data_IF_579663448726
#
_entry.id   IF_579663448726
#
_cell.length_a   1.000
_cell.length_b   1.000
_cell.length_c   1.000
_cell.angle_alpha   90.00
_cell.angle_beta   90.00
_cell.angle_gamma   90.00
#
_symmetry.space_group_name_H-M   'P 1'
#
loop_
_entity.id
_entity.type
_entity.pdbx_description
1 polymer ?
#
# COMPACT_ATOMS: atom_id res chain seq x y z
N UNK A 1 14.66 22.23 -69.12
CA UNK A 1 14.76 22.77 -67.85
C UNK A 1 13.56 22.29 -67.21
N UNK A 2 13.25 21.57 -66.59
CA UNK A 2 11.91 21.17 -65.72
C UNK A 2 12.01 19.97 -64.84
N UNK A 3 13.47 19.17 -64.40
CA UNK A 3 13.05 18.59 -63.32
C UNK A 3 14.01 18.47 -61.99
N UNK A 4 14.48 19.92 -61.53
CA UNK A 4 14.90 20.63 -60.45
C UNK A 4 13.33 20.70 -59.85
N UNK A 5 12.40 21.29 -59.72
CA UNK A 5 11.81 21.90 -58.65
C UNK A 5 9.97 20.78 -58.09
N UNK A 6 10.40 20.19 -58.84
CA UNK A 6 9.71 18.48 -59.02
C UNK A 6 10.41 17.75 -57.64
N UNK A 7 11.86 17.85 -57.37
CA UNK A 7 12.61 17.40 -56.55
C UNK A 7 12.34 17.89 -55.05
N UNK A 8 12.25 19.26 -54.87
CA UNK A 8 12.62 20.53 -53.86
C UNK A 8 10.79 19.90 -53.38
N UNK A 9 9.90 20.11 -53.83
CA UNK A 9 7.94 19.55 -53.04
C UNK A 9 8.38 18.34 -53.19
N UNK A 10 8.57 17.25 -53.63
CA UNK A 10 8.55 16.01 -53.10
C UNK A 10 9.09 15.77 -51.73
N UNK A 11 10.68 16.23 -51.53
CA UNK A 11 11.19 16.40 -50.34
C UNK A 11 10.39 17.19 -49.38
N UNK A 12 9.91 18.69 -49.41
CA UNK A 12 9.24 19.32 -48.87
C UNK A 12 7.92 18.37 -48.31
N UNK A 13 7.53 17.64 -49.00
CA UNK A 13 5.63 17.45 -48.78
C UNK A 13 6.40 15.56 -47.80
N UNK A 14 7.64 15.21 -48.02
CA UNK A 14 8.18 13.93 -47.26
C UNK A 14 8.23 14.50 -45.78
N UNK A 15 9.04 15.61 -45.83
CA UNK A 15 9.73 16.03 -44.30
C UNK A 15 8.35 16.50 -43.89
N UNK A 16 7.13 17.34 -44.28
CA UNK A 16 5.93 17.65 -43.68
C UNK A 16 5.46 15.93 -42.93
N UNK A 17 5.56 15.17 -43.43
CA UNK A 17 4.91 14.03 -43.12
C UNK A 17 5.51 13.28 -42.31
N UNK A 18 6.62 13.27 -42.11
CA UNK A 18 7.12 12.92 -40.90
C UNK A 18 7.53 13.67 -39.78
N UNK A 19 6.69 14.64 -39.62
CA UNK A 19 6.56 15.38 -38.75
C UNK A 19 5.15 15.27 -37.61
N UNK A 20 4.35 15.06 -38.48
CA UNK A 20 3.30 14.17 -38.10
C UNK A 20 3.16 13.14 -37.32
N UNK A 21 4.08 12.66 -37.58
CA UNK A 21 4.29 11.33 -36.76
C UNK A 21 4.72 11.52 -35.20
N UNK A 22 4.71 12.62 -34.64
CA UNK A 22 4.38 12.68 -33.18
C UNK A 22 3.97 12.29 -32.73
N UNK A 23 4.82 11.23 -31.96
CA UNK A 23 4.76 10.05 -30.88
C UNK A 23 3.65 10.05 -30.29
N UNK A 24 2.32 9.86 -30.49
CA UNK A 24 1.16 9.50 -30.19
C UNK A 24 1.67 8.38 -28.88
N UNK A 25 1.76 9.10 -27.86
CA UNK A 25 1.55 8.55 -26.77
C UNK A 25 0.33 7.86 -26.40
N UNK A 26 0.76 6.34 -26.55
CA UNK A 26 -1.23 5.66 -26.35
C UNK A 26 -1.84 6.22 -25.70
N UNK A 27 -2.79 6.90 -26.21
CA UNK A 27 -3.49 6.82 -25.00
C UNK A 27 -4.03 5.91 -24.30
N UNK A 28 -3.07 5.87 -22.47
CA UNK A 28 -3.31 4.46 -22.37
C UNK A 28 -5.13 4.58 -21.45
N UNK A 29 -5.39 3.18 -21.34
CA UNK A 29 -6.96 3.08 -20.86
C UNK A 29 -6.78 3.53 -19.75
N UNK A 30 -8.10 4.47 -19.55
CA UNK A 30 -8.73 5.37 -18.32
C UNK A 30 -8.96 3.81 -17.43
N UNK A 31 -8.23 4.54 -15.81
CA UNK A 31 -8.43 3.18 -15.07
C UNK A 31 -9.46 2.82 -14.97
N UNK A 32 -10.24 1.29 -15.03
CA UNK A 32 -11.41 0.28 -15.03
C UNK A 32 -12.17 0.69 -13.76
N UNK A 33 -13.29 1.08 -13.35
CA UNK A 33 -13.64 1.65 -11.93
C UNK A 33 -14.31 0.04 -11.23
N UNK A 34 -14.70 -1.05 -12.09
CA UNK A 34 -14.69 -2.24 -11.69
C UNK A 34 -13.70 -3.10 -11.66
N UNK A 35 -12.90 -3.09 -12.23
CA UNK A 35 -11.46 -3.74 -12.14
C UNK A 35 -10.67 -3.39 -10.68
N UNK A 36 -10.73 -1.83 -10.55
CA UNK A 36 -9.74 -1.55 -9.83
C UNK A 36 -10.68 -1.94 -8.48
N UNK A 37 -12.47 -2.03 -8.46
CA UNK A 37 -13.26 -2.43 -7.31
C UNK A 37 -12.75 -3.54 -7.01
N UNK A 38 -12.71 -4.33 -8.09
CA UNK A 38 -12.44 -5.71 -7.78
C UNK A 38 -10.99 -6.44 -7.51
N UNK A 39 -10.28 -5.30 -7.32
CA UNK A 39 -8.46 -5.24 -7.12
C UNK A 39 -8.53 -4.58 -5.49
N UNK A 40 -9.42 -3.91 -5.36
CA UNK A 40 -9.70 -3.27 -3.64
C UNK A 40 -10.25 -4.07 -2.91
N UNK A 41 -11.38 -5.01 -3.68
CA UNK A 41 -11.62 -6.32 -2.46
C UNK A 41 -11.43 -7.30 -2.49
N UNK A 42 -10.16 -7.93 -3.33
CA UNK A 42 -8.99 -8.85 -3.38
C UNK A 42 -7.76 -8.51 -2.15
N UNK A 43 -7.96 -7.38 -2.21
CA UNK A 43 -6.69 -6.48 -1.32
C UNK A 43 -7.53 -6.20 0.00
N UNK A 44 -8.79 -6.46 0.38
CA UNK A 44 -9.51 -6.66 1.68
C UNK A 44 -9.53 -7.96 2.09
N UNK A 45 -10.02 -9.18 1.63
CA UNK A 45 -9.88 -10.45 1.51
C UNK A 45 -8.59 -10.76 2.14
N UNK A 46 -7.31 -10.39 1.09
CA UNK A 46 -6.04 -10.58 1.78
C UNK A 46 -5.00 -10.28 3.17
N UNK A 47 -6.06 -9.44 3.05
CA UNK A 47 -5.36 -8.45 4.53
C UNK A 47 -6.20 -9.16 5.82
N UNK A 48 -7.56 -9.26 5.40
CA UNK A 48 -8.34 -10.40 6.46
C UNK A 48 -8.01 -11.66 6.61
N UNK A 49 -7.29 -11.93 5.86
CA UNK A 49 -7.11 -13.45 5.59
C UNK A 49 -5.75 -13.39 6.74
N UNK A 50 -4.70 -12.34 6.51
CA UNK A 50 -3.67 -12.18 6.91
C UNK A 50 -3.96 -11.48 8.46
N UNK A 51 -4.86 -10.65 8.54
CA UNK A 51 -4.97 -10.86 9.87
C UNK A 51 -5.65 -11.64 11.13
N UNK A 52 -6.57 -12.76 10.26
CA UNK A 52 -6.80 -13.80 11.05
C UNK A 52 -5.53 -14.99 11.36
N UNK A 53 -4.61 -14.99 10.80
CA UNK A 53 -3.18 -15.55 10.36
C UNK A 53 -1.98 -15.25 11.78
N UNK A 54 -2.39 -13.86 11.41
CA UNK A 54 -1.40 -13.25 12.67
C UNK A 54 -2.28 -13.48 13.80
N UNK A 55 -3.46 -13.24 14.58
CA UNK A 55 -3.88 -13.23 15.55
C UNK A 55 -3.93 -14.82 16.06
N UNK A 56 -3.75 -15.70 15.22
CA UNK A 56 -3.59 -17.21 15.93
C UNK A 56 -2.19 -17.37 16.00
N UNK A 57 -1.09 -16.49 15.83
CA UNK A 57 0.22 -17.25 16.28
C UNK A 57 0.26 -16.95 17.51
N UNK A 58 0.64 -18.23 17.71
CA UNK A 58 0.88 -18.56 19.89
C UNK A 58 2.30 -18.54 19.56
N UNK A 59 3.35 -17.49 20.30
CA UNK A 59 4.83 -17.51 20.16
C UNK A 59 5.32 -18.78 21.18
N UNK A 60 6.50 -19.36 21.06
CA UNK A 60 7.12 -20.50 21.95
C UNK A 60 8.60 -20.34 21.51
N UNK A 61 9.44 -20.08 22.39
CA UNK A 61 11.05 -20.10 22.27
C UNK A 61 11.50 -20.54 21.27
N UNK A 62 10.72 -22.17 20.49
CA UNK A 62 11.50 -23.08 19.49
C UNK A 62 10.84 -22.79 18.01
N UNK A 63 10.19 -21.86 17.88
CA UNK A 63 9.10 -21.56 16.89
C UNK A 63 8.39 -20.23 16.41
N UNK A 64 8.99 -19.26 17.04
CA UNK A 64 8.96 -17.91 17.11
C UNK A 64 9.47 -17.25 16.37
N UNK A 65 11.18 -17.78 15.52
CA UNK A 65 11.35 -17.24 14.73
C UNK A 65 10.91 -17.27 13.55
N UNK A 66 10.38 -18.86 13.37
CA UNK A 66 9.92 -19.36 12.03
C UNK A 66 8.56 -18.71 11.62
N UNK A 67 7.80 -18.47 12.95
CA UNK A 67 6.73 -17.78 12.99
C UNK A 67 6.60 -15.83 12.53
N UNK A 68 7.73 -15.76 12.87
CA UNK A 68 7.79 -14.16 12.74
C UNK A 68 8.51 -14.17 11.15
N UNK A 69 9.25 -15.24 10.36
CA UNK A 69 9.45 -15.13 9.54
C UNK A 69 8.38 -15.27 8.58
N UNK A 70 7.33 -15.74 8.77
CA UNK A 70 5.97 -16.27 8.03
C UNK A 70 5.24 -15.34 7.65
N UNK A 71 5.17 -14.39 9.49
CA UNK A 71 4.28 -13.36 8.92
C UNK A 71 4.78 -11.54 8.84
N UNK A 72 6.64 -11.70 8.61
CA UNK A 72 7.11 -10.89 7.68
C UNK A 72 7.03 -11.28 6.07
N UNK A 73 7.14 -12.34 5.75
CA UNK A 73 6.62 -12.43 4.30
C UNK A 73 5.50 -12.11 4.09
N UNK A 74 4.78 -12.92 4.92
CA UNK A 74 2.70 -12.34 4.34
C UNK A 74 2.59 -11.01 4.47
N UNK A 75 2.62 -10.06 5.17
CA UNK A 75 2.87 -9.25 5.39
C UNK A 75 3.65 -8.22 4.12
N UNK A 76 4.84 -8.21 3.72
CA UNK A 76 5.91 -8.18 2.74
C UNK A 76 4.82 -8.58 1.07
N UNK A 77 4.21 -9.83 0.89
CA UNK A 77 3.39 -9.72 -0.33
C UNK A 77 2.17 -9.27 -0.19
N UNK A 78 1.52 -8.66 0.81
CA UNK A 78 0.58 -7.92 1.14
C UNK A 78 0.55 -6.56 0.80
N UNK A 79 1.46 -6.15 1.26
CA UNK A 79 2.58 -4.67 1.17
C UNK A 79 2.77 -4.66 -0.63
N UNK A 80 2.69 -5.18 -1.05
CA UNK A 80 3.60 -5.05 -2.99
C UNK A 80 2.62 -5.19 -3.50
N UNK A 81 1.37 -5.62 -2.87
CA UNK A 81 -0.05 -5.87 -3.38
C UNK A 81 -0.86 -4.54 -3.67
N UNK A 82 -0.48 -4.34 -2.40
CA UNK A 82 -1.11 -2.34 -1.90
C UNK A 82 -0.21 -1.52 -2.81
N UNK A 83 0.79 -1.45 -2.99
CA UNK A 83 1.88 -1.46 -3.74
C UNK A 83 1.50 -0.81 -4.98
N UNK A 84 0.99 -2.40 -5.82
CA UNK A 84 0.54 -2.03 -7.08
C UNK A 84 -0.46 -1.75 -7.56
N UNK A 85 -1.69 -1.51 -6.34
CA UNK A 85 -2.81 -0.84 -6.37
C UNK A 85 -2.92 0.42 -6.19
N UNK A 86 -1.61 1.06 -5.60
CA UNK A 86 -1.15 2.03 -5.41
C UNK A 86 -0.59 3.01 -6.92
N UNK A 87 0.39 2.41 -7.22
CA UNK A 87 0.68 2.37 -8.53
C UNK A 87 -0.06 2.46 -9.68
N UNK A 88 -1.38 1.74 -10.21
CA UNK A 88 -1.99 1.82 -10.95
C UNK A 88 -3.14 3.25 -11.04
N UNK A 89 -3.06 3.84 -9.77
CA UNK A 89 -4.12 4.88 -9.60
C UNK A 89 -2.91 5.83 -9.71
N UNK A 90 -1.73 5.86 -9.59
CA UNK A 90 -0.92 6.91 -9.44
C UNK A 90 -0.63 7.16 -11.31
N UNK A 91 -0.19 5.95 -11.82
CA UNK A 91 -0.23 6.04 -13.23
C UNK A 91 -1.39 6.81 -14.04
N UNK A 92 -2.33 6.44 -13.99
CA UNK A 92 -3.74 7.07 -14.82
C UNK A 92 -3.80 7.87 -14.65
N UNK A 93 -3.30 9.28 -14.13
CA UNK A 93 -3.47 10.91 -13.81
C UNK A 93 -4.38 11.83 -14.37
N UNK A 94 -5.15 11.12 -15.60
CA UNK A 94 -5.65 11.95 -16.52
C UNK A 94 -7.02 11.42 -17.11
N UNK A 95 -7.24 9.90 -16.56
CA UNK A 95 -8.99 9.62 -16.36
C UNK A 95 -9.90 9.61 -15.42
N UNK A 96 -10.87 10.28 -15.59
CA UNK A 96 -11.85 10.35 -14.71
C UNK A 96 -12.54 9.19 -14.19
N UNK A 97 -12.57 8.90 -12.71
CA UNK A 97 -12.78 8.06 -12.37
C UNK A 97 -14.42 8.19 -11.87
N UNK A 98 -15.33 7.38 -12.03
CA UNK A 98 -16.72 7.20 -11.10
C UNK A 98 -16.68 6.70 -9.77
N UNK A 99 -16.35 7.05 -8.96
CA UNK A 99 -16.51 7.18 -7.44
C UNK A 99 -17.61 5.85 -7.20
N UNK A 100 -17.14 4.23 -6.66
CA UNK A 100 -18.61 3.79 -6.18
C UNK A 100 -18.44 3.78 -4.66
N UNK A 101 -20.07 3.73 -3.87
CA UNK A 101 -19.86 3.52 -2.69
C UNK A 101 -18.65 2.63 -2.04
N UNK A 102 -18.53 1.54 -3.17
CA UNK A 102 -17.85 0.21 -2.39
C UNK A 102 -16.63 0.12 -2.49
N UNK A 103 -15.84 1.44 -3.40
CA UNK A 103 -14.34 1.51 -3.05
C UNK A 103 -13.91 2.58 -2.11
N UNK A 104 -15.19 3.18 -1.89
CA UNK A 104 -14.79 4.00 -0.60
C UNK A 104 -15.12 3.00 0.75
N UNK A 105 -15.63 1.84 0.48
CA UNK A 105 -15.92 0.88 1.52
C UNK A 105 -14.56 0.31 1.33
N UNK A 106 -13.65 -0.37 1.17
CA UNK A 106 -12.95 -0.87 0.49
C UNK A 106 -11.56 0.26 1.03
N UNK A 107 -11.10 1.04 0.68
CA UNK A 107 -10.15 2.17 0.95
C UNK A 107 -10.39 1.99 2.80
N UNK A 108 -11.73 2.07 2.99
CA UNK A 108 -11.85 2.24 4.63
C UNK A 108 -11.42 1.35 5.41
N UNK A 109 -11.83 -0.38 4.64
CA UNK A 109 -11.70 -1.65 5.46
C UNK A 109 -9.99 -1.88 5.21
N UNK A 110 -9.13 -1.43 4.29
CA UNK A 110 -8.01 -1.62 4.25
C UNK A 110 -7.36 -0.65 5.13
N UNK A 111 -7.59 0.65 5.21
CA UNK A 111 -7.23 1.53 6.64
C UNK A 111 -6.95 0.47 7.55
N UNK A 112 -8.37 0.22 8.07
CA UNK A 112 -8.87 -0.12 9.37
C UNK A 112 -7.59 -1.81 9.50
N UNK A 113 -7.66 -2.28 8.30
CA UNK A 113 -6.59 -3.86 7.83
C UNK A 113 -5.09 -3.34 8.26
N UNK A 114 -4.74 -2.20 8.33
CA UNK A 114 -3.55 -1.55 8.20
C UNK A 114 -3.37 -1.75 9.88
N UNK A 115 -4.50 -0.91 10.35
CA UNK A 115 -4.64 0.23 12.23
C UNK A 115 -4.49 -1.44 12.93
N UNK A 116 -5.34 -2.83 12.39
CA UNK A 116 -5.02 -3.59 13.08
C UNK A 116 -3.86 -4.86 12.73
N UNK A 117 -3.08 -4.91 11.89
CA UNK A 117 -1.68 -5.16 11.97
C UNK A 117 -1.10 -4.66 12.34
N UNK A 118 -0.88 -3.10 12.73
CA UNK A 118 -0.02 -2.25 13.75
C UNK A 118 -0.61 -2.74 14.94
N UNK A 119 -1.92 -2.97 15.46
CA UNK A 119 -1.59 -3.71 16.91
C UNK A 119 -1.09 -4.92 17.21
N UNK A 120 -1.47 -5.66 16.04
CA UNK A 120 -0.92 -7.23 16.10
C UNK A 120 0.80 -7.07 16.15
N UNK A 121 1.24 -6.39 15.46
CA UNK A 121 2.63 -5.92 15.91
C UNK A 121 3.18 -5.68 17.01
N UNK A 122 2.36 -4.79 18.05
CA UNK A 122 2.50 -4.69 19.08
C UNK A 122 2.58 -5.22 19.98
N UNK A 123 1.23 -6.29 20.14
CA UNK A 123 0.82 -7.33 20.72
C UNK A 123 2.15 -8.20 20.93
N UNK A 124 2.64 -8.79 19.33
CA UNK A 124 3.81 -9.85 19.33
C UNK A 124 5.05 -9.28 19.74
N UNK A 125 5.32 -7.86 19.54
CA UNK A 125 6.76 -7.29 20.73
C UNK A 125 6.51 -7.67 21.78
N UNK A 126 5.51 -7.25 22.64
CA UNK A 126 5.00 -7.80 24.26
C UNK A 126 5.39 -9.43 24.38
N UNK A 127 4.61 -10.03 23.73
CA UNK A 127 4.69 -11.49 23.53
C UNK A 127 6.55 -11.92 23.87
N UNK A 128 7.01 -11.49 22.98
CA UNK A 128 8.48 -12.00 22.26
C UNK A 128 9.76 -11.20 23.62
N UNK A 129 8.53 -9.89 24.39
CA UNK A 129 9.11 -9.45 25.38
C UNK A 129 9.30 -10.49 26.75
N UNK A 130 8.01 -11.27 26.97
CA UNK A 130 7.89 -12.51 27.70
C UNK A 130 8.38 -13.79 27.46
N UNK A 131 8.64 -14.07 26.58
CA UNK A 131 9.27 -14.74 26.03
C UNK A 131 11.09 -14.93 25.88
N UNK A 132 11.25 -13.89 26.43
CA UNK A 132 12.87 -13.53 26.23
C UNK A 132 13.91 -13.86 27.01
N UNK A 133 13.20 -14.26 28.03
CA UNK A 133 13.77 -14.73 29.22
C UNK A 133 14.12 -16.69 29.23
N UNK A 134 13.24 -17.03 28.04
CA UNK A 134 13.51 -18.44 28.00
C UNK A 134 14.12 -18.47 26.60
N UNK A 135 14.54 -17.70 25.96
CA UNK A 135 14.48 -17.99 24.21
C UNK A 135 16.08 -17.11 24.22
N UNK A 136 16.64 -18.25 22.95
CA UNK A 136 18.22 -17.88 23.04
C UNK A 136 18.38 -16.55 22.07
N UNK A 137 19.68 -15.75 22.39
CA UNK A 137 19.61 -14.21 22.27
C UNK A 137 19.70 -13.98 20.68
N UNK A 138 20.09 -14.52 19.71
CA UNK A 138 19.82 -14.74 18.61
C UNK A 138 18.77 -14.96 18.08
N UNK A 139 17.81 -15.91 18.42
CA UNK A 139 16.35 -15.42 17.76
C UNK A 139 15.70 -14.77 18.74
N UNK A 140 16.05 -13.94 19.72
CA UNK A 140 15.06 -12.96 20.03
C UNK A 140 15.63 -11.58 19.04
N UNK A 141 17.08 -11.77 18.81
CA UNK A 141 17.12 -10.22 17.67
C UNK A 141 16.76 -10.34 16.74
N UNK A 142 16.73 -11.76 15.82
CA UNK A 142 16.11 -11.70 14.31
C UNK A 142 14.27 -11.55 14.76
N UNK A 143 13.95 -11.85 15.69
CA UNK A 143 12.47 -11.53 16.25
C UNK A 143 12.18 -10.02 16.31
N UNK A 144 13.26 -8.96 16.85
CA UNK A 144 12.89 -7.79 17.13
C UNK A 144 13.07 -6.84 15.54
N UNK A 145 14.53 -7.46 14.97
CA UNK A 145 14.46 -6.54 13.63
C UNK A 145 13.41 -7.17 12.70
N UNK A 146 12.79 -8.26 12.75
CA UNK A 146 11.94 -8.63 11.59
C UNK A 146 10.54 -7.63 12.50
N UNK A 147 9.99 -7.41 13.61
CA UNK A 147 9.02 -6.44 14.20
C UNK A 147 9.14 -5.28 13.89
N UNK A 148 10.77 -5.06 13.86
CA UNK A 148 10.46 -3.57 13.14
C UNK A 148 10.13 -3.30 11.52
N UNK A 149 10.47 -3.88 11.00
CA UNK A 149 10.62 -3.90 9.70
C UNK A 149 9.19 -4.51 9.18
N UNK A 150 8.26 -5.56 9.68
CA UNK A 150 6.92 -5.00 9.76
C UNK A 150 6.38 -3.82 10.17
N UNK A 151 6.28 -3.39 11.34
CA UNK A 151 5.95 -1.90 11.36
C UNK A 151 6.28 -1.01 10.66
N UNK A 152 7.49 -0.73 10.54
CA UNK A 152 7.91 -0.09 9.04
C UNK A 152 7.10 -0.39 8.06
N UNK A 153 6.88 -1.27 7.24
CA UNK A 153 6.06 -1.71 6.07
C UNK A 153 4.94 -1.60 5.77
N UNK A 154 3.92 -1.99 7.38
CA UNK A 154 2.39 -0.89 8.00
C UNK A 154 2.43 0.00 7.95
N UNK A 155 3.65 1.12 8.22
CA UNK A 155 3.80 2.55 8.23
C UNK A 155 3.47 2.89 7.01
N UNK A 156 4.67 2.30 5.81
CA UNK A 156 4.36 2.35 4.39
C UNK A 156 3.24 1.89 3.40
N UNK A 157 2.41 0.93 4.08
CA UNK A 157 0.92 0.74 3.31
C UNK A 157 0.05 1.38 3.93
N UNK A 158 0.22 2.56 5.03
CA UNK A 158 -1.30 2.97 5.91
C UNK A 158 -0.77 4.28 5.05
N UNK A 159 0.24 4.82 4.58
CA UNK A 159 0.72 6.06 3.88
C UNK A 159 0.01 6.19 2.42
N UNK A 160 0.37 4.89 1.89
CA UNK A 160 -0.29 4.39 0.60
C UNK A 160 -1.28 4.15 0.22
N UNK A 161 -2.02 3.86 0.81
CA UNK A 161 -3.73 3.70 1.17
C UNK A 161 -4.35 5.36 1.61
N UNK A 162 -3.51 6.05 2.07
CA UNK A 162 -4.10 7.25 1.99
C UNK A 162 -3.96 8.21 1.03
N UNK A 163 -2.73 8.09 0.34
CA UNK A 163 -2.18 8.80 -0.75
C UNK A 163 -3.09 8.41 -1.94
N UNK A 164 -3.33 6.71 -2.34
CA UNK A 164 -4.19 6.69 -3.07
C UNK A 164 -5.98 6.42 -2.63
N UNK A 165 -6.01 7.21 -1.46
CA UNK A 165 -7.53 7.86 -1.60
C UNK A 165 -7.57 9.04 -2.10
N UNK A 166 -6.63 10.07 -1.72
CA UNK A 166 -6.43 11.49 -2.32
C UNK A 166 -6.01 11.39 -4.05
N UNK A 167 -5.42 10.53 -4.20
CA UNK A 167 -5.78 10.64 -5.38
C UNK A 167 -6.83 9.93 -6.10
N UNK A 168 -7.57 9.30 -5.98
CA UNK A 168 -9.11 8.75 -6.49
C UNK A 168 -10.34 9.68 -6.42
N UNK A 169 -9.67 10.98 -4.93
CA UNK A 169 -10.65 11.79 -4.90
C UNK A 169 -10.49 13.28 -6.26
N UNK A 170 -9.18 13.14 -6.41
CA UNK A 170 -8.69 14.36 -7.64
C UNK A 170 -9.44 13.69 -8.83
N UNK A 171 -9.47 12.64 -9.09
CA UNK A 171 -9.93 11.70 -10.25
C UNK A 171 -11.78 11.78 -10.06
N UNK A 172 -12.11 12.02 -9.03
CA UNK A 172 -13.68 11.43 -9.06
C UNK A 172 -14.88 12.81 -10.03
N UNK A 173 -15.38 12.05 -10.67
CA UNK A 173 -16.43 12.82 -11.26
C UNK A 173 -17.38 13.38 -10.84
N UNK A 174 -18.12 12.43 -9.95
CA UNK A 174 -19.08 12.18 -8.88
C UNK A 174 -18.86 13.15 -7.67
N UNK A 175 -18.26 13.73 -7.10
CA UNK A 175 -17.80 14.22 -6.17
C UNK A 175 -18.78 14.68 -5.33
N UNK A 176 -19.79 14.90 -5.93
CA UNK A 176 -20.85 16.33 -5.15
C UNK A 176 -22.05 15.14 -4.51
N UNK A 177 -22.22 14.47 -4.83
CA UNK A 177 -23.28 13.14 -4.43
C UNK A 177 -22.44 12.76 -2.85
N UNK A 178 -20.69 11.79 -3.52
CA UNK A 178 -20.10 11.16 -2.35
C UNK A 178 -19.42 12.32 -1.33
N UNK A 179 -19.76 13.27 -1.35
CA UNK A 179 -18.68 14.14 -0.83
C UNK A 179 -18.44 14.48 1.20
N UNK A 180 -19.76 13.95 1.50
CA UNK A 180 -20.19 13.60 2.83
C UNK A 180 -19.65 12.56 3.12
N UNK A 181 -19.97 11.35 2.35
CA UNK A 181 -18.78 10.05 2.55
C UNK A 181 -17.38 10.26 2.70
N UNK A 182 -16.89 10.66 1.70
CA UNK A 182 -15.44 10.72 1.18
C UNK A 182 -14.94 11.45 2.30
N UNK A 183 -15.46 12.39 3.25
CA UNK A 183 -14.78 13.38 4.18
C UNK A 183 -14.97 12.48 5.62
N UNK A 184 -15.91 11.45 5.74
CA UNK A 184 -16.09 11.06 6.84
C UNK A 184 -14.71 9.77 6.44
N UNK A 185 -14.88 9.36 5.25
CA UNK A 185 -13.49 8.33 5.13
C UNK A 185 -12.34 8.77 5.24
N UNK A 186 -11.73 9.79 5.12
CA UNK A 186 -10.48 11.02 4.92
C UNK A 186 -10.53 11.39 6.76
N UNK A 187 -11.86 11.08 7.43
CA UNK A 187 -11.01 11.76 9.14
C UNK A 187 -10.57 10.59 9.38
N UNK A 188 -11.50 8.94 9.15
CA UNK A 188 -11.36 7.67 9.86
C UNK A 188 -9.90 7.45 9.50
N UNK A 189 -9.60 7.56 7.89
CA UNK A 189 -8.24 7.51 7.46
C UNK A 189 -6.94 7.98 8.47
N UNK A 190 -7.22 9.20 8.72
CA UNK A 190 -6.43 9.89 9.25
C UNK A 190 -6.56 9.85 10.35
N UNK A 191 -7.56 9.63 11.37
CA UNK A 191 -7.58 9.10 12.77
C UNK A 191 -6.91 7.55 12.54
N UNK A 192 -6.86 6.22 11.60
CA UNK A 192 -6.27 5.54 12.00
C UNK A 192 -4.83 5.81 11.67
N UNK A 193 -4.22 6.22 10.73
CA UNK A 193 -2.65 6.90 10.36
C UNK A 193 -2.33 7.37 12.01
N UNK A 194 -2.79 8.41 12.59
CA UNK A 194 -2.54 8.76 13.53
C UNK A 194 -2.16 7.42 14.58
N UNK A 195 -2.84 6.39 14.81
CA UNK A 195 -3.06 5.10 15.81
C UNK A 195 -2.14 4.62 15.41
N UNK A 196 -2.03 3.91 13.95
CA UNK A 196 -0.57 2.97 13.36
C UNK A 196 0.79 3.68 13.94
N UNK A 197 0.57 5.11 13.47
CA UNK A 197 2.34 5.68 13.96
C UNK A 197 2.34 5.91 16.16
N UNK A 198 1.23 5.64 16.27
CA UNK A 198 0.84 5.46 17.72
C UNK A 198 1.88 3.94 18.14
N UNK A 199 1.04 3.20 17.27
CA UNK A 199 1.19 1.93 17.56
C UNK A 199 2.81 1.35 17.14
N UNK A 200 3.06 1.89 16.24
CA UNK A 200 4.83 1.50 15.30
C UNK A 200 5.85 2.53 16.86
N UNK A 201 5.53 3.38 17.60
CA UNK A 201 6.24 4.30 18.06
C UNK A 201 6.43 3.01 19.33
N UNK A 202 5.54 2.84 19.98
CA UNK A 202 5.10 1.95 20.98
C UNK A 202 5.48 0.13 20.58
N UNK A 203 5.79 -0.22 19.76
CA UNK A 203 6.46 -1.49 19.07
C UNK A 203 7.88 -1.08 19.26
N UNK A 204 8.78 0.29 18.41
CA UNK A 204 9.55 0.58 19.07
C UNK A 204 10.41 0.79 20.38
N UNK A 205 9.71 1.43 21.04
CA UNK A 205 10.02 1.73 22.41
C UNK A 205 9.88 0.34 23.12
N UNK A 206 8.79 -0.74 22.96
CA UNK A 206 9.15 -1.78 23.55
C UNK A 206 10.57 -2.52 23.28
N UNK A 207 11.06 -2.38 21.81
CA UNK A 207 11.84 -3.31 21.50
C UNK A 207 13.47 -2.39 21.90
N UNK A 208 13.40 -1.21 22.39
CA UNK A 208 14.63 -0.76 22.43
C UNK A 208 14.54 -0.92 24.08
N UNK A 209 13.68 -1.10 25.05
CA UNK A 209 13.20 -1.10 26.41
C UNK A 209 13.79 -2.87 26.26
N UNK A 210 13.43 -3.46 25.67
CA UNK A 210 13.96 -5.27 25.79
C UNK A 210 15.31 -5.29 25.05
N UNK A 211 15.55 -4.82 24.04
CA UNK A 211 17.59 -4.54 24.28
C UNK A 211 17.90 -3.75 25.50
N UNK A 212 17.48 -2.93 26.48
CA UNK A 212 18.09 -2.03 27.48
C UNK A 212 17.88 -3.15 28.68
N UNK A 213 17.33 -3.97 28.47
CA UNK A 213 17.36 -5.75 29.51
C UNK A 213 18.48 -6.40 29.58
N UNK A 214 19.19 -6.75 28.01
CA UNK A 214 19.95 -7.32 27.74
C UNK A 214 21.59 -6.65 27.72
N UNK A 215 21.62 -5.69 27.93
CA UNK A 215 22.54 -4.65 27.68
C UNK A 215 23.44 -4.14 29.51
#
# INVERSE_FOLDING_TARGET
MQPIIQRTRIFAILSAICLLFSVAVPARAALDGDAFTTQLNNLVLQGNDLLAQASTLALNPLTMNSQIDQLESAVTDYQSNVIAAYNDVVTESGSSLSLSSDMLVALQTLSTISLSLANTCKDLTVQIANLAATTVLSGLDSALSAMLRLSDDIGLMADRILEMADKILVMADNIGEMADRIIATQLIQSNNLKLIRDAILETQNNIIRLIGLFL
#
